data_IF_295136733932
#
_entry.id   IF_295136733932
#
_cell.length_a   1.000
_cell.length_b   1.000
_cell.length_c   1.000
_cell.angle_alpha   90.00
_cell.angle_beta   90.00
_cell.angle_gamma   90.00
#
_symmetry.space_group_name_H-M   'P 1'
#
loop_
_entity.id
_entity.type
_entity.pdbx_description
1 polymer ?
#
# COMPACT_ATOMS: atom_id res chain seq x y z
N UNK A 1 10.94 -0.46 12.66
CA UNK A 1 11.26 0.43 11.34
C UNK A 1 12.12 1.39 11.37
N UNK A 2 13.03 0.93 10.54
CA UNK A 2 14.72 2.42 10.91
C UNK A 2 14.12 3.53 9.65
N UNK A 3 13.99 3.25 8.26
CA UNK A 3 13.66 4.43 7.54
C UNK A 3 12.31 3.99 6.44
N UNK A 4 11.18 4.95 5.74
CA UNK A 4 10.66 4.41 5.11
C UNK A 4 10.79 6.01 3.66
N UNK A 5 11.73 5.26 2.82
CA UNK A 5 11.77 6.68 1.56
C UNK A 5 10.73 6.50 0.63
N UNK A 6 10.23 7.65 -0.13
CA UNK A 6 9.12 7.82 -1.16
C UNK A 6 9.70 8.47 -1.97
N UNK A 7 10.02 8.28 -3.58
CA UNK A 7 10.02 8.40 -4.52
C UNK A 7 8.89 9.21 -5.01
N UNK A 8 9.01 10.28 -5.58
CA UNK A 8 7.79 11.28 -6.04
C UNK A 8 8.38 11.80 -7.84
N UNK A 9 7.79 11.62 -8.28
CA UNK A 9 7.75 12.18 -9.28
C UNK A 9 7.04 13.76 -10.07
N UNK A 10 6.73 14.28 -11.17
CA UNK A 10 6.30 15.35 -11.95
C UNK A 10 4.25 14.33 -11.63
N UNK A 11 4.16 13.29 -11.91
CA UNK A 11 2.68 12.60 -11.53
C UNK A 11 2.54 11.63 -10.05
N UNK A 12 3.37 11.84 -9.33
CA UNK A 12 2.90 11.75 -8.05
C UNK A 12 3.98 10.32 -7.33
N UNK A 13 3.20 9.87 -6.65
CA UNK A 13 4.41 8.86 -5.81
C UNK A 13 4.61 7.74 -6.82
N UNK A 14 5.75 7.29 -6.94
CA UNK A 14 6.57 6.39 -8.13
C UNK A 14 6.75 4.81 -7.36
N UNK A 15 7.18 5.26 -6.10
CA UNK A 15 8.17 3.75 -5.57
C UNK A 15 8.06 4.34 -3.81
N UNK A 16 8.26 3.22 -3.26
CA UNK A 16 8.83 3.59 -1.53
C UNK A 16 9.98 1.99 -1.29
N UNK A 17 10.34 2.64 -0.48
CA UNK A 17 11.43 1.56 -0.04
C UNK A 17 11.33 1.61 1.46
N UNK A 18 10.87 0.36 2.14
CA UNK A 18 10.77 0.13 3.96
C UNK A 18 12.23 -0.28 3.78
N UNK A 19 12.64 0.31 5.26
CA UNK A 19 13.83 -1.01 5.91
C UNK A 19 13.89 -0.88 7.01
N UNK A 20 14.02 -2.04 7.58
CA UNK A 20 13.72 -2.48 9.31
C UNK A 20 15.13 -2.39 9.70
N UNK A 21 14.73 -3.22 11.02
CA UNK A 21 15.90 -2.88 11.90
C UNK A 21 16.54 -4.35 11.56
N UNK A 22 16.41 -5.31 11.25
CA UNK A 22 17.05 -6.80 10.92
C UNK A 22 18.06 -6.24 9.58
N UNK A 23 17.83 -5.23 8.97
CA UNK A 23 18.29 -5.03 7.19
C UNK A 23 17.43 -5.66 6.13
N UNK A 24 16.17 -5.71 6.78
CA UNK A 24 15.54 -6.46 5.11
C UNK A 24 14.84 -4.98 4.52
N UNK A 25 14.90 -5.00 3.36
CA UNK A 25 14.55 -3.62 2.42
C UNK A 25 13.45 -4.36 1.89
N UNK A 26 12.42 -3.21 1.60
CA UNK A 26 10.92 -3.79 0.85
C UNK A 26 10.91 -2.97 -0.16
N UNK A 27 10.98 -3.03 -1.62
CA UNK A 27 10.47 -1.92 -2.59
C UNK A 27 9.25 -2.41 -3.27
N UNK A 28 8.38 -1.48 -3.31
CA UNK A 28 7.17 -1.03 -4.00
C UNK A 28 7.09 0.26 -4.72
N UNK A 29 7.31 -0.63 -6.18
CA UNK A 29 7.03 0.22 -7.48
C UNK A 29 5.63 1.03 -7.85
N UNK A 30 5.26 1.63 -7.73
CA UNK A 30 3.69 2.24 -8.44
C UNK A 30 4.03 2.14 -9.85
N UNK A 31 2.54 1.92 -10.87
CA UNK A 31 2.82 2.18 -12.44
C UNK A 31 0.85 2.24 -12.35
N UNK A 32 1.25 3.04 -13.90
CA UNK A 32 -0.32 3.09 -14.06
C UNK A 32 -1.28 3.94 -13.08
N UNK A 33 -0.70 4.85 -12.02
CA UNK A 33 -1.49 5.50 -11.04
C UNK A 33 -2.65 6.53 -11.70
N UNK A 34 -3.17 6.77 -11.53
CA UNK A 34 -4.52 7.77 -11.57
C UNK A 34 -4.86 8.59 -9.82
N UNK A 35 -5.07 9.69 -10.38
CA UNK A 35 -4.94 10.66 -9.44
C UNK A 35 -6.28 11.86 -9.54
N UNK A 36 -6.62 11.91 -8.20
CA UNK A 36 -8.44 12.32 -8.03
C UNK A 36 -8.87 12.18 -9.02
N UNK A 37 -9.03 10.72 -9.38
CA UNK A 37 -10.37 9.77 -9.62
C UNK A 37 -11.32 9.34 -8.84
N UNK A 38 -12.64 9.59 -9.21
CA UNK A 38 -13.88 9.38 -8.30
C UNK A 38 -13.60 7.82 -7.76
N UNK A 39 -13.70 7.35 -6.62
CA UNK A 39 -13.11 5.59 -5.93
C UNK A 39 -14.61 5.48 -5.41
N UNK A 40 -14.99 4.06 -5.84
CA UNK A 40 -15.91 3.60 -5.47
C UNK A 40 -16.21 2.95 -4.00
N UNK A 41 -16.83 3.34 -2.80
CA UNK A 41 -17.14 3.08 -1.77
C UNK A 41 -16.93 1.75 -1.32
N UNK A 42 -17.54 0.93 -2.18
CA UNK A 42 -17.67 -0.82 -2.43
C UNK A 42 -16.09 -1.47 -2.02
N UNK A 43 -15.38 -0.85 -2.40
CA UNK A 43 -13.44 -0.88 -2.54
C UNK A 43 -13.22 -1.21 -1.44
N UNK A 44 -13.83 0.02 -0.16
CA UNK A 44 -12.98 -0.21 1.17
C UNK A 44 -14.15 -1.19 1.80
N UNK A 45 -15.01 -1.61 1.59
CA UNK A 45 -15.59 -3.03 2.46
C UNK A 45 -15.25 -3.89 2.24
N UNK A 46 -15.02 -5.01 3.38
CA UNK A 46 -14.71 -6.22 3.72
C UNK A 46 -15.82 -6.89 3.97
N UNK A 47 -15.80 -8.25 3.32
CA UNK A 47 -17.23 -9.13 3.49
C UNK A 47 -16.38 -10.53 3.63
N UNK A 48 -16.20 -11.00 4.70
CA UNK A 48 -15.36 -12.46 4.83
C UNK A 48 -16.40 -12.98 4.12
N UNK A 49 -15.90 -14.14 3.41
CA UNK A 49 -16.79 -15.13 2.78
C UNK A 49 -17.47 -16.60 4.02
N UNK A 50 -18.15 -17.13 3.87
CA UNK A 50 -18.60 -18.16 4.52
C UNK A 50 -17.64 -18.70 5.73
N UNK A 51 -17.22 -19.20 6.59
CA UNK A 51 -16.59 -19.97 7.19
C UNK A 51 -15.19 -19.43 7.43
N UNK A 52 -15.00 -18.38 6.75
CA UNK A 52 -13.44 -17.52 7.27
C UNK A 52 -13.35 -17.20 8.54
N UNK A 53 -12.52 -17.66 9.46
CA UNK A 53 -11.76 -17.35 10.51
C UNK A 53 -11.13 -15.82 10.21
N UNK A 54 -12.24 -14.56 11.23
CA UNK A 54 -11.32 -13.54 11.74
C UNK A 54 -10.55 -13.13 12.66
N UNK A 55 -9.89 -13.00 12.29
CA UNK A 55 -8.75 -12.46 14.08
C UNK A 55 -8.21 -11.09 14.21
N UNK A 56 -9.10 -10.38 15.25
CA UNK A 56 -8.44 -9.20 15.04
C UNK A 56 -7.29 -9.25 15.74
N UNK A 57 -6.27 -8.55 15.79
CA UNK A 57 -4.72 -7.75 16.87
C UNK A 57 -5.17 -6.78 17.70
#
# INVERSE_FOLDING_TARGET
>A
FEAVFMGLNKTGLVAMELRDNFGQATQIKFSASVVNQPVDESLFQFSPPEGVDVVGQ
#
